data_IF_202126026412
#
_entry.id   IF_202126026412
#
_cell.length_a   1.000
_cell.length_b   1.000
_cell.length_c   1.000
_cell.angle_alpha   90.00
_cell.angle_beta   90.00
_cell.angle_gamma   90.00
#
_symmetry.space_group_name_H-M   'P 1'
#
loop_
_entity.id
_entity.type
_entity.pdbx_description
1 polymer ?
#
# COMPACT_ATOMS: atom_id res chain seq x y z
N UNK A 1 22.98 21.77 -20.59
CA UNK A 1 22.97 21.69 -18.89
C UNK A 1 23.21 23.30 -18.56
N UNK A 2 22.85 23.81 -17.76
CA UNK A 2 23.05 25.58 -17.56
C UNK A 2 24.24 25.25 -16.83
N UNK A 3 25.31 26.28 -16.44
CA UNK A 3 26.09 25.83 -15.50
C UNK A 3 26.11 25.88 -13.92
N UNK A 4 24.28 26.58 -13.37
CA UNK A 4 23.67 26.23 -12.72
C UNK A 4 23.92 24.42 -12.29
N UNK A 5 23.02 23.98 -13.44
CA UNK A 5 22.53 22.73 -12.88
C UNK A 5 24.20 21.73 -13.22
N UNK A 6 25.12 22.24 -13.74
CA UNK A 6 26.24 21.78 -13.58
C UNK A 6 26.84 21.67 -12.25
N UNK A 7 27.01 22.31 -11.29
CA UNK A 7 27.22 22.95 -10.17
C UNK A 7 26.41 22.11 -9.06
N UNK A 8 24.89 21.84 -9.18
CA UNK A 8 24.32 21.21 -8.41
C UNK A 8 24.51 19.68 -8.72
N UNK A 9 25.06 19.24 -9.97
CA UNK A 9 25.14 17.51 -9.99
C UNK A 9 26.13 17.55 -9.72
N UNK A 10 27.39 18.81 -9.03
CA UNK A 10 28.42 18.21 -9.01
C UNK A 10 28.73 18.08 -7.29
N UNK A 11 27.83 19.15 -6.93
CA UNK A 11 27.22 18.58 -4.92
C UNK A 11 26.57 17.64 -4.85
N UNK A 12 25.71 17.38 -5.64
CA UNK A 12 24.71 15.64 -5.50
C UNK A 12 25.82 14.86 -5.95
N UNK A 13 26.98 14.70 -6.62
CA UNK A 13 27.61 13.46 -6.54
C UNK A 13 28.92 13.40 -5.46
N UNK A 14 28.87 14.44 -5.00
CA UNK A 14 29.63 14.61 -3.42
C UNK A 14 29.04 14.27 -2.38
N UNK A 15 27.23 14.18 -2.18
CA UNK A 15 25.95 13.37 -1.59
C UNK A 15 26.26 11.88 -1.54
N UNK A 16 27.05 11.18 -2.87
CA UNK A 16 26.66 10.09 -3.49
C UNK A 16 27.74 9.04 -2.15
N UNK A 17 26.89 8.52 -1.69
CA UNK A 17 27.49 7.41 -0.47
C UNK A 17 28.50 6.26 -1.32
N UNK A 18 27.74 5.92 -2.18
CA UNK A 18 29.14 5.34 -3.25
C UNK A 18 30.65 5.50 -3.18
N UNK A 19 30.71 6.67 -2.70
CA UNK A 19 32.07 7.26 -2.77
C UNK A 19 32.86 7.10 -1.46
N UNK A 20 31.53 6.81 -0.12
CA UNK A 20 32.28 6.60 1.27
C UNK A 20 33.11 4.85 1.13
N UNK A 21 34.29 5.20 1.29
CA UNK A 21 35.38 4.04 1.18
C UNK A 21 34.56 3.11 2.45
N UNK A 22 34.75 1.97 2.10
CA UNK A 22 34.12 0.67 2.51
C UNK A 22 34.54 0.67 4.31
N UNK A 23 35.43 0.74 4.64
CA UNK A 23 36.26 1.19 6.01
C UNK A 23 35.61 1.85 6.94
N UNK A 24 34.74 2.68 6.32
CA UNK A 24 34.03 4.30 6.91
C UNK A 24 32.74 3.14 8.04
N UNK A 25 32.49 2.19 7.26
CA UNK A 25 30.91 1.76 7.62
C UNK A 25 30.96 0.85 8.83
N UNK A 26 32.07 0.65 9.83
CA UNK A 26 32.96 0.31 10.88
C UNK A 26 33.59 1.03 11.77
N UNK A 27 33.38 2.27 11.85
CA UNK A 27 33.94 3.68 12.12
C UNK A 27 33.58 4.25 13.74
N UNK A 28 34.47 4.66 14.36
CA UNK A 28 34.27 5.51 15.67
C UNK A 28 33.49 6.16 15.65
N UNK A 29 32.87 7.11 16.70
CA UNK A 29 32.75 8.47 16.39
C UNK A 29 32.68 9.40 16.28
N UNK A 30 34.13 9.48 15.67
CA UNK A 30 35.10 10.62 15.17
C UNK A 30 34.19 11.31 13.86
N UNK A 31 34.57 9.85 13.07
CA UNK A 31 34.47 9.63 11.38
C UNK A 31 32.55 10.17 11.12
N UNK A 32 31.76 9.62 11.59
CA UNK A 32 30.57 10.51 11.73
C UNK A 32 30.54 11.78 11.65
N UNK A 33 31.22 12.36 12.86
CA UNK A 33 30.99 13.84 12.76
C UNK A 33 31.73 14.16 11.53
N UNK A 34 32.86 13.89 11.12
CA UNK A 34 33.61 14.57 9.96
C UNK A 34 32.02 14.56 8.73
N UNK A 35 31.81 13.29 8.80
CA UNK A 35 30.87 13.22 7.64
C UNK A 35 30.11 13.98 7.63
N UNK A 36 29.43 13.94 8.73
CA UNK A 36 28.33 15.05 8.96
C UNK A 36 28.10 16.76 8.71
N UNK A 37 29.75 17.49 8.94
CA UNK A 37 30.58 18.13 8.67
C UNK A 37 30.38 18.53 7.52
N UNK A 38 30.89 17.65 6.40
CA UNK A 38 30.71 17.97 4.95
C UNK A 38 29.34 17.97 4.12
N UNK A 39 28.28 17.03 4.85
CA UNK A 39 27.15 17.47 4.25
C UNK A 39 26.66 19.18 4.73
N UNK A 40 26.86 19.21 6.37
CA UNK A 40 26.31 20.37 5.88
C UNK A 40 26.85 21.64 5.24
N UNK A 41 28.23 21.56 4.61
CA UNK A 41 28.78 22.56 3.90
C UNK A 41 28.14 22.38 2.21
N UNK A 42 27.39 21.02 1.87
CA UNK A 42 27.01 20.93 0.65
C UNK A 42 25.54 21.51 0.40
N UNK A 43 25.04 21.18 1.83
CA UNK A 43 23.72 22.06 1.87
C UNK A 43 23.64 23.82 1.81
N UNK A 44 24.43 23.71 2.74
CA UNK A 44 25.05 25.54 2.44
C UNK A 44 25.49 25.84 1.28
N UNK A 45 25.97 25.05 0.64
CA UNK A 45 26.23 25.49 -1.05
C UNK A 45 24.95 25.12 -1.77
N UNK A 46 23.78 24.30 -1.53
CA UNK A 46 22.70 24.69 -1.92
C UNK A 46 21.80 25.73 -1.88
N UNK A 47 21.96 26.32 -0.71
CA UNK A 47 21.17 27.75 0.13
C UNK A 47 21.75 28.52 -0.82
N UNK A 48 23.02 28.90 -0.95
CA UNK A 48 23.81 29.89 -1.59
C UNK A 48 23.65 29.64 -3.43
N UNK A 49 23.33 28.74 -3.60
CA UNK A 49 22.65 28.59 -5.04
C UNK A 49 21.35 29.16 -5.01
N UNK A 50 20.67 28.63 -4.71
CA UNK A 50 19.06 29.24 -3.97
C UNK A 50 19.27 30.34 -4.12
N UNK A 51 20.04 31.10 -3.31
CA UNK A 51 19.74 32.86 -3.22
C UNK A 51 20.40 33.46 -4.27
N UNK A 52 21.79 32.93 -4.63
CA UNK A 52 22.27 33.27 -6.20
C UNK A 52 21.35 34.13 -7.22
N UNK A 53 19.69 33.59 -7.18
CA UNK A 53 18.99 33.80 -8.34
C UNK A 53 19.39 33.76 -9.79
N UNK A 54 20.35 32.79 -9.75
CA UNK A 54 21.45 32.56 -11.41
C UNK A 54 19.76 32.20 -12.22
N UNK A 55 19.22 30.88 -11.24
CA UNK A 55 18.07 30.60 -12.14
C UNK A 55 16.91 30.77 -11.79
N UNK A 56 15.69 30.42 -12.76
CA UNK A 56 14.47 30.39 -11.23
C UNK A 56 14.25 29.73 -10.30
N UNK A 57 13.79 29.91 -8.91
CA UNK A 57 13.92 29.14 -8.03
C UNK A 57 13.35 27.49 -8.43
N UNK A 58 12.21 27.80 -8.94
CA UNK A 58 11.57 25.86 -9.43
C UNK A 58 12.72 25.54 -9.95
N UNK A 59 13.68 25.68 -11.15
CA UNK A 59 14.24 24.99 -11.96
C UNK A 59 15.38 24.09 -10.92
N UNK A 60 16.03 24.96 -10.36
CA UNK A 60 17.10 24.79 -8.74
C UNK A 60 16.63 23.58 -7.96
N UNK A 61 15.22 23.56 -7.32
CA UNK A 61 14.79 23.17 -6.49
C UNK A 61 13.91 21.74 -7.42
N UNK A 62 14.07 21.52 -8.36
CA UNK A 62 13.53 20.73 -9.08
C UNK A 62 14.82 19.95 -9.15
N UNK A 63 15.88 20.50 -9.55
CA UNK A 63 17.46 19.79 -10.04
C UNK A 63 17.63 19.02 -8.50
N UNK A 64 17.43 19.82 -7.42
CA UNK A 64 17.97 19.59 -6.37
C UNK A 64 17.35 18.05 -6.02
N UNK A 65 15.75 18.05 -5.79
CA UNK A 65 15.13 17.12 -5.26
C UNK A 65 14.88 15.88 -6.57
N UNK A 66 15.26 16.12 -7.67
CA UNK A 66 15.59 15.22 -8.80
C UNK A 66 16.74 14.17 -8.18
N UNK A 67 17.61 15.31 -7.56
CA UNK A 67 19.06 14.61 -7.15
C UNK A 67 18.68 13.51 -5.64
N UNK A 68 18.12 13.97 -4.93
CA UNK A 68 17.50 13.46 -3.56
C UNK A 68 16.94 12.60 -3.98
N UNK A 69 15.94 11.66 -4.95
CA UNK A 69 15.43 10.93 -5.27
C UNK A 69 16.32 9.91 -4.64
N UNK A 70 17.00 9.09 -5.69
CA UNK A 70 17.76 8.56 -5.05
C UNK A 70 18.73 7.76 -3.74
N UNK A 71 18.92 9.01 -3.02
CA UNK A 71 19.65 9.38 -1.65
C UNK A 71 18.04 9.01 -0.71
N UNK A 72 16.74 9.36 -1.13
CA UNK A 72 15.55 9.06 0.11
C UNK A 72 14.95 7.96 -0.53
N UNK A 73 15.38 6.94 -1.34
CA UNK A 73 14.67 5.89 -2.15
C UNK A 73 15.91 4.58 -1.88
N UNK A 74 16.94 5.02 -1.07
CA UNK A 74 18.00 4.18 -0.70
C UNK A 74 18.31 3.66 -2.14
N UNK A 75 18.74 4.15 -3.08
CA UNK A 75 18.87 3.35 -4.50
C UNK A 75 20.55 3.74 -5.16
N UNK A 76 20.88 4.15 -4.20
CA UNK A 76 22.56 5.01 -4.66
C UNK A 76 23.54 3.73 -4.81
N UNK A 77 22.94 2.46 -4.50
CA UNK A 77 23.39 1.26 -4.31
C UNK A 77 23.45 0.86 -5.79
N UNK A 78 24.72 1.35 -6.56
CA UNK A 78 24.90 0.35 -7.82
C UNK A 78 24.42 -1.13 -7.90
N UNK A 79 24.23 -1.59 -8.98
CA UNK A 79 24.11 -2.95 -9.28
C UNK A 79 24.47 -4.17 -8.65
N UNK A 80 25.28 -3.42 -7.78
CA UNK A 80 26.58 -4.76 -7.46
C UNK A 80 26.73 -5.11 -5.24
N UNK A 81 26.06 -3.84 -4.93
CA UNK A 81 25.73 -4.47 -3.55
C UNK A 81 24.62 -5.69 -3.38
N UNK A 82 25.60 -6.41 -3.06
CA UNK A 82 24.55 -8.06 -2.51
C UNK A 82 23.89 -7.70 -1.12
N UNK A 83 22.59 -6.99 -1.53
CA UNK A 83 21.69 -7.25 -0.58
C UNK A 83 21.66 -7.80 0.62
N UNK A 84 21.37 -6.80 1.84
CA UNK A 84 20.54 -7.10 2.76
C UNK A 84 20.74 -6.26 4.24
N UNK A 85 21.57 -5.21 4.38
CA UNK A 85 22.08 -4.03 4.73
C UNK A 85 21.70 -2.79 4.64
N UNK A 86 21.45 -1.95 5.14
CA UNK A 86 20.64 -0.67 5.08
C UNK A 86 22.03 -0.51 5.76
N UNK A 87 23.17 0.70 5.59
CA UNK A 87 24.20 0.83 5.80
C UNK A 87 23.88 2.43 7.23
N UNK A 88 24.00 3.01 8.42
CA UNK A 88 23.41 3.89 9.22
C UNK A 88 24.02 5.58 8.28
N UNK A 89 24.99 5.38 7.77
CA UNK A 89 25.81 6.66 6.62
C UNK A 89 24.52 6.62 5.92
N UNK A 90 24.03 5.74 5.24
CA UNK A 90 22.71 6.00 4.12
C UNK A 90 21.55 6.73 4.71
N UNK A 91 21.62 6.16 6.15
CA UNK A 91 20.48 6.54 6.89
C UNK A 91 20.72 8.32 7.10
N UNK A 92 21.67 8.11 7.56
CA UNK A 92 21.83 9.61 8.06
C UNK A 92 22.25 10.31 6.95
N UNK A 93 22.67 10.23 5.77
CA UNK A 93 22.51 10.91 4.46
C UNK A 93 21.28 11.23 4.29
N UNK A 94 20.05 10.08 3.90
CA UNK A 94 19.21 10.60 3.56
C UNK A 94 18.02 11.40 4.81
N UNK A 95 18.46 11.39 6.17
CA UNK A 95 18.11 11.88 7.24
C UNK A 95 17.81 13.65 6.86
N UNK A 96 19.90 13.93 6.76
CA UNK A 96 19.87 15.07 5.99
C UNK A 96 18.99 15.65 5.36
N UNK A 97 19.27 15.24 4.24
CA UNK A 97 18.31 15.21 2.58
C UNK A 97 16.91 15.62 3.09
N UNK A 98 16.05 15.34 4.21
CA UNK A 98 14.89 15.46 4.81
C UNK A 98 15.22 16.83 5.47
N UNK A 99 15.69 16.69 6.17
CA UNK A 99 16.04 18.44 6.73
C UNK A 99 16.08 19.65 6.60
N UNK A 100 16.84 19.11 5.43
CA UNK A 100 17.05 20.28 4.21
C UNK A 100 15.78 20.73 3.38
N UNK A 101 15.17 19.76 3.37
CA UNK A 101 13.54 19.43 2.64
C UNK A 101 12.96 20.41 3.77
N UNK A 102 12.63 20.16 4.94
CA UNK A 102 12.06 20.82 6.43
C UNK A 102 12.17 21.85 6.78
N UNK A 103 13.65 22.69 6.46
CA UNK A 103 14.06 23.74 6.42
C UNK A 103 13.89 24.53 5.59
N UNK A 104 13.97 24.19 3.68
CA UNK A 104 13.13 24.51 2.80
C UNK A 104 11.77 24.81 2.73
N UNK A 105 11.25 24.12 3.64
CA UNK A 105 9.33 24.15 3.61
C UNK A 105 9.07 24.66 4.86
N UNK A 106 9.78 25.22 5.57
CA UNK A 106 9.56 26.11 6.57
C UNK A 106 9.82 27.95 6.20
N UNK A 107 10.69 27.89 5.44
CA UNK A 107 11.40 29.49 5.44
C UNK A 107 10.32 29.95 4.21
N UNK A 108 10.10 31.20 4.59
CA UNK A 108 8.89 31.87 3.66
C UNK A 108 9.30 32.00 2.42
N UNK A 109 10.76 31.88 1.72
CA UNK A 109 10.95 32.60 0.92
C UNK A 109 10.94 31.45 -0.07
N UNK A 110 10.88 30.49 0.58
CA UNK A 110 10.79 28.92 -0.65
C UNK A 110 9.58 28.11 -0.25
N UNK A 111 9.00 28.19 0.68
CA UNK A 111 7.66 27.26 0.88
C UNK A 111 6.90 26.54 0.20
N UNK A 112 6.21 28.40 -0.93
CA UNK A 112 5.50 27.70 -1.81
C UNK A 112 5.52 26.65 -2.82
N UNK A 113 7.14 27.31 -3.57
CA UNK A 113 7.49 25.91 -4.23
C UNK A 113 8.04 24.56 -4.13
N UNK A 114 8.78 24.94 -2.65
CA UNK A 114 8.98 23.52 -1.93
C UNK A 114 7.96 22.43 -1.84
N UNK A 115 6.51 23.30 -1.37
CA UNK A 115 5.44 22.32 -1.25
C UNK A 115 5.09 21.68 -2.21
N UNK A 116 5.26 22.54 -3.70
CA UNK A 116 4.17 21.86 -4.82
C UNK A 116 5.34 20.68 -5.41
N UNK A 117 6.37 20.73 -5.30
CA UNK A 117 7.85 19.97 -5.36
C UNK A 117 7.72 18.41 -4.62
N UNK A 118 7.15 18.73 -2.96
CA UNK A 118 6.99 17.36 -2.49
C UNK A 118 6.15 16.29 -2.51
N UNK A 119 4.80 17.02 -3.47
CA UNK A 119 3.86 16.33 -4.31
C UNK A 119 4.68 15.50 -5.00
N UNK A 120 5.48 15.90 -6.42
CA UNK A 120 6.33 15.11 -6.96
C UNK A 120 7.45 14.36 -6.58
N UNK A 121 8.02 14.64 -5.53
CA UNK A 121 9.07 13.90 -4.95
C UNK A 121 8.92 12.89 -4.07
N UNK A 122 7.21 12.35 -3.41
CA UNK A 122 6.60 11.57 -3.00
C UNK A 122 6.05 10.37 -3.76
N UNK A 123 5.48 11.12 -5.16
CA UNK A 123 5.52 10.26 -6.22
C UNK A 123 6.62 9.42 -6.45
N UNK A 124 8.29 9.94 -6.89
CA UNK A 124 8.98 9.42 -7.54
C UNK A 124 9.60 8.75 -5.98
N UNK A 125 9.57 8.64 -5.14
CA UNK A 125 9.63 7.87 -4.22
C UNK A 125 9.10 6.55 -3.46
N UNK A 126 7.43 6.68 -4.35
CA UNK A 126 6.78 5.68 -4.34
C UNK A 126 7.37 4.65 -5.23
N UNK A 127 7.55 5.35 -6.64
CA UNK A 127 7.84 4.37 -7.96
C UNK A 127 9.26 3.77 -7.58
N UNK A 128 10.38 4.77 -7.19
CA UNK A 128 11.57 4.15 -7.38
C UNK A 128 12.13 3.82 -5.93
N UNK A 129 11.26 3.27 -4.96
CA UNK A 129 11.10 2.46 -3.63
C UNK A 129 11.85 1.12 -4.45
N UNK A 130 13.02 0.82 -3.53
CA UNK A 130 13.01 -0.87 -4.06
C UNK A 130 12.10 -2.03 -3.96
N UNK A 131 12.10 -2.89 -4.11
CA UNK A 131 10.50 -3.71 -4.33
C UNK A 131 11.06 -4.75 -2.66
N UNK A 132 12.34 -4.33 -2.34
CA UNK A 132 12.27 -5.39 -1.06
C UNK A 132 12.01 -4.62 0.28
N UNK A 133 11.26 -5.69 1.45
CA UNK A 133 10.43 -5.20 2.51
C UNK A 133 10.96 -4.42 3.72
N UNK A 134 12.25 -4.63 3.35
CA UNK A 134 13.26 -3.83 4.63
C UNK A 134 13.47 -2.10 3.97
N UNK A 135 13.54 -2.10 2.38
CA UNK A 135 13.26 -0.30 1.95
C UNK A 135 12.01 0.24 2.35
N UNK A 136 11.28 -0.74 1.89
CA UNK A 136 10.01 -0.27 2.37
C UNK A 136 9.66 0.44 4.19
N UNK A 137 10.16 -0.24 5.03
CA UNK A 137 9.81 0.10 6.63
C UNK A 137 10.94 1.58 6.45
N UNK A 138 12.22 1.84 5.55
CA UNK A 138 12.99 2.66 5.45
C UNK A 138 12.43 3.98 4.56
N UNK A 139 11.73 3.71 3.92
CA UNK A 139 10.44 4.89 2.83
C UNK A 139 9.63 5.13 3.39
N UNK A 140 9.03 4.22 4.05
CA UNK A 140 7.06 4.98 4.46
C UNK A 140 7.73 6.03 5.29
N UNK A 141 8.07 5.74 6.09
CA UNK A 141 8.30 6.88 7.53
C UNK A 141 8.78 8.55 6.84
N UNK A 142 9.63 8.61 5.37
CA UNK A 142 10.11 9.94 4.81
C UNK A 142 8.71 9.94 4.31
N UNK A 143 7.78 8.75 3.75
CA UNK A 143 7.00 9.74 2.63
C UNK A 143 5.97 10.80 3.57
N UNK A 144 5.65 9.75 5.08
CA UNK A 144 4.77 10.18 5.97
C UNK A 144 5.51 11.41 6.44
N UNK A 145 6.54 11.60 6.60
CA UNK A 145 7.11 12.78 7.02
C UNK A 145 7.25 13.97 6.02
N UNK A 146 7.20 13.58 4.83
CA UNK A 146 7.08 14.50 3.60
C UNK A 146 5.23 14.96 3.35
N UNK A 147 4.77 14.39 4.14
CA UNK A 147 3.32 14.38 3.85
C UNK A 147 2.95 15.10 4.84
N UNK A 148 3.57 15.59 6.27
CA UNK A 148 3.40 16.52 7.00
C UNK A 148 3.77 17.70 6.46
N UNK A 149 4.39 17.77 5.66
CA UNK A 149 5.13 19.53 5.20
C UNK A 149 3.80 19.68 4.12
N UNK A 150 2.80 18.41 3.94
CA UNK A 150 1.92 19.07 3.07
C UNK A 150 1.04 19.76 4.12
N UNK A 151 0.52 21.21 3.82
CA UNK A 151 -0.39 21.71 4.64
C UNK A 151 -1.27 21.85 3.96
N UNK A 152 -1.38 21.91 2.74
CA UNK A 152 -2.85 22.06 1.43
C UNK A 152 -3.20 20.52 1.63
N UNK A 153 -4.11 20.89 1.91
CA UNK A 153 -5.52 19.75 1.95
C UNK A 153 -5.80 18.95 0.63
N UNK A 154 -5.73 20.29 -0.88
CA UNK A 154 -5.76 20.06 -2.08
C UNK A 154 -4.79 18.90 -2.44
N UNK A 155 -3.66 19.13 -2.11
CA UNK A 155 -2.32 18.30 -2.22
C UNK A 155 -2.18 17.24 -1.84
N UNK A 156 -2.73 17.22 -0.31
CA UNK A 156 -2.84 15.98 -0.14
C UNK A 156 -4.19 14.87 -1.00
N UNK A 157 -5.26 15.78 -1.10
CA UNK A 157 -6.39 14.86 -1.79
C UNK A 157 -5.40 14.70 -2.94
N UNK A 158 -5.01 15.09 -3.93
CA UNK A 158 -4.44 15.04 -4.96
C UNK A 158 -3.05 13.96 -4.81
N UNK A 159 -2.58 13.59 -4.07
CA UNK A 159 -1.66 12.65 -3.49
C UNK A 159 -2.23 11.07 -3.51
N UNK A 160 -3.29 11.51 -2.24
CA UNK A 160 -4.30 10.44 -1.99
C UNK A 160 -5.24 9.35 -3.31
N UNK A 161 -5.42 10.94 -4.43
CA UNK A 161 -5.97 10.37 -6.02
C UNK A 161 -5.12 9.60 -6.13
N UNK A 162 -3.96 10.04 -6.71
CA UNK A 162 -2.68 9.37 -7.92
C UNK A 162 -2.34 8.54 -6.74
N UNK A 163 -2.39 8.04 -5.51
CA UNK A 163 -2.05 6.46 -4.81
C UNK A 163 -3.10 5.71 -5.07
N UNK A 164 -4.52 6.07 -5.00
CA UNK A 164 -5.71 5.01 -5.71
C UNK A 164 -5.26 4.73 -7.16
N UNK A 165 -4.39 5.47 -7.32
CA UNK A 165 -4.17 5.03 -9.03
C UNK A 165 -3.19 4.11 -9.30
N UNK A 166 -2.06 4.35 -8.46
CA UNK A 166 -0.78 3.92 -8.13
C UNK A 166 -1.07 2.22 -7.13
N UNK A 167 -2.02 1.97 -6.72
CA UNK A 167 -2.87 0.78 -6.00
C UNK A 167 -3.24 -0.27 -7.17
N UNK A 168 -3.68 -0.10 -8.19
CA UNK A 168 -4.23 -0.37 -9.59
C UNK A 168 -3.38 -0.78 -10.36
N UNK A 169 -1.85 -0.29 -10.40
CA UNK A 169 -0.74 -1.30 -11.22
C UNK A 169 -0.52 -2.54 -11.77
N UNK A 170 0.05 -2.67 -12.13
CA UNK A 170 0.06 -4.08 -12.62
C UNK A 170 0.97 -4.91 -11.86
N UNK A 171 1.91 -4.71 -11.40
CA UNK A 171 3.16 -4.92 -10.30
C UNK A 171 3.27 -5.15 -9.15
N UNK A 172 2.90 -6.21 -8.57
CA UNK A 172 2.33 -6.64 -7.34
C UNK A 172 3.40 -5.88 -6.42
N UNK A 173 4.53 -5.59 -6.57
CA UNK A 173 5.22 -4.51 -5.63
C UNK A 173 4.27 -3.29 -5.48
N UNK A 174 4.27 -2.64 -6.71
CA UNK A 174 3.93 -1.14 -6.48
C UNK A 174 2.73 -1.34 -5.30
N UNK A 175 1.90 -2.33 -5.45
CA UNK A 175 0.05 -2.47 -5.11
C UNK A 175 0.77 -2.85 -3.41
N UNK A 176 1.49 -3.54 -3.35
CA UNK A 176 2.08 -3.98 -1.51
C UNK A 176 2.39 -2.95 -1.03
N UNK A 177 2.87 -1.56 -2.20
CA UNK A 177 3.57 -0.50 -1.42
C UNK A 177 2.43 0.44 -0.97
N UNK A 178 1.82 0.63 -1.97
CA UNK A 178 0.22 1.53 -2.24
C UNK A 178 -0.47 1.20 -0.51
N UNK A 179 -0.64 -0.21 -0.45
CA UNK A 179 -1.00 -0.52 0.66
C UNK A 179 -0.67 -0.08 2.35
N UNK A 180 0.45 -0.26 2.40
CA UNK A 180 1.37 -0.15 3.48
C UNK A 180 1.53 1.52 3.82
N UNK A 181 1.79 2.13 2.15
CA UNK A 181 1.87 4.15 2.63
C UNK A 181 -0.26 4.10 3.01
N UNK A 182 -1.19 3.89 2.13
CA UNK A 182 -2.19 4.07 2.79
C UNK A 182 -2.76 3.53 4.19
N UNK A 183 -2.37 2.35 4.95
CA UNK A 183 -2.53 1.56 6.13
C UNK A 183 -1.74 2.86 6.99
N UNK A 184 -0.35 3.16 6.59
CA UNK A 184 0.29 4.19 7.62
C UNK A 184 -0.50 5.81 7.64
N UNK A 185 -0.79 5.92 6.36
CA UNK A 185 -1.38 7.54 6.16
C UNK A 185 -2.93 7.72 7.62
N UNK A 186 -3.97 6.34 6.87
CA UNK A 186 -4.80 6.54 7.81
C UNK A 186 -4.59 6.10 9.06
N UNK A 187 -3.92 5.28 10.07
CA UNK A 187 -3.41 5.59 11.00
C UNK A 187 -3.02 7.07 11.74
N UNK A 188 -1.93 7.66 11.37
CA UNK A 188 -1.56 8.98 11.43
C UNK A 188 -2.99 9.56 11.75
N UNK A 189 -3.94 9.88 10.47
CA UNK A 189 -5.01 10.91 10.19
C UNK A 189 -6.01 10.41 11.37
N UNK A 190 -6.39 9.38 12.06
CA UNK A 190 -6.95 8.77 12.71
C UNK A 190 -6.50 10.08 14.59
N UNK A 191 -5.42 10.07 14.23
CA UNK A 191 -4.69 10.92 16.05
C UNK A 191 -5.08 12.49 15.31
N UNK A 192 -5.14 12.72 14.40
CA UNK A 192 -5.67 14.46 14.16
C UNK A 192 -6.67 15.10 13.08
N UNK A 193 -7.67 14.07 13.68
CA UNK A 193 -9.16 14.77 13.34
C UNK A 193 -9.59 15.21 12.28
N UNK A 194 -8.84 14.81 11.39
CA UNK A 194 -8.50 15.02 9.69
C UNK A 194 -10.25 14.34 9.50
N UNK A 195 -10.30 15.81 7.84
CA UNK A 195 -11.71 15.39 7.45
C UNK A 195 -12.21 13.74 6.55
N UNK A 196 -13.08 13.15 6.66
CA UNK A 196 -13.52 12.27 6.26
C UNK A 196 -12.96 12.07 4.71
N UNK A 197 -13.59 12.87 4.20
CA UNK A 197 -12.92 12.65 2.76
C UNK A 197 -11.26 12.21 2.32
N UNK A 198 -11.00 12.41 2.91
CA UNK A 198 -9.47 12.23 2.84
C UNK A 198 -8.65 10.80 3.83
N UNK A 199 -9.69 10.03 4.83
CA UNK A 199 -9.98 8.60 4.86
C UNK A 199 -10.69 7.94 4.93
N UNK A 200 -11.74 8.62 3.47
CA UNK A 200 -12.51 7.62 2.47
C UNK A 200 -11.69 7.14 1.36
N UNK A 201 -10.92 8.06 0.47
CA UNK A 201 -9.98 7.62 -0.19
C UNK A 201 -9.00 6.57 0.19
N UNK A 202 -8.08 6.55 1.25
CA UNK A 202 -6.94 5.36 1.94
C UNK A 202 -8.05 4.72 2.26
N UNK A 203 -8.89 4.04 3.26
CA UNK A 203 -9.72 3.15 2.85
C UNK A 203 -10.58 2.55 2.33
N UNK A 204 -10.77 3.57 0.43
CA UNK A 204 -10.89 2.47 -0.36
C UNK A 204 -10.02 1.78 -1.18
N UNK A 205 -8.59 2.36 -0.58
CA UNK A 205 -7.45 1.50 -1.20
C UNK A 205 -7.24 0.23 -0.88
N UNK A 206 -7.54 -0.07 0.42
CA UNK A 206 -7.42 -0.71 1.09
C UNK A 206 -8.35 -1.86 0.57
N UNK A 207 -9.66 -1.71 0.79
CA UNK A 207 -10.56 -2.05 0.41
C UNK A 207 -10.54 -3.27 -0.93
N UNK A 208 -10.47 -1.96 -1.53
CA UNK A 208 -10.13 -2.35 -3.10
C UNK A 208 -8.96 -3.69 -3.26
N UNK A 209 -8.04 -4.02 -2.34
CA UNK A 209 -6.73 -4.53 -2.31
C UNK A 209 -7.30 -5.66 -1.71
N UNK A 210 -8.25 -6.07 -0.90
CA UNK A 210 -9.05 -7.03 -0.36
C UNK A 210 -9.55 -8.52 -1.06
N UNK A 211 -9.86 -7.89 -2.43
CA UNK A 211 -10.25 -8.27 -3.39
C UNK A 211 -8.84 -8.79 -4.78
N UNK A 212 -7.83 -8.42 -4.25
CA UNK A 212 -6.96 -8.38 -5.55
C UNK A 212 -6.49 -9.97 -5.61
N UNK A 213 -5.38 -10.14 -6.78
CA UNK A 213 -5.36 -11.68 -7.32
C UNK A 213 -4.06 -12.35 -6.52
N UNK A 214 -3.41 -11.36 -5.91
CA UNK A 214 -2.20 -11.57 -5.32
C UNK A 214 -2.72 -11.89 -3.66
N UNK A 215 -2.42 -13.32 -3.27
CA UNK A 215 -2.88 -13.69 -2.06
C UNK A 215 -1.77 -12.81 -0.86
N UNK A 216 -0.80 -12.57 -0.73
CA UNK A 216 0.14 -11.62 -0.06
C UNK A 216 -0.54 -10.40 0.16
N UNK A 217 -1.09 -9.77 -0.99
CA UNK A 217 -2.00 -8.31 -0.99
C UNK A 217 -3.05 -8.48 -0.06
N UNK A 218 -3.61 -9.45 -0.34
CA UNK A 218 -4.76 -9.74 0.70
C UNK A 218 -4.50 -9.76 1.47
N UNK A 219 -3.84 -11.01 1.73
CA UNK A 219 -3.34 -10.29 3.19
C UNK A 219 -3.10 -9.63 4.43
N UNK A 220 -2.15 -8.48 3.57
CA UNK A 220 -1.61 -7.56 4.15
C UNK A 220 -2.72 -6.34 4.46
N UNK A 221 -3.88 -6.29 2.85
CA UNK A 221 -5.11 -5.63 2.90
C UNK A 221 -6.06 -5.74 4.48
N UNK A 222 -6.22 -7.18 4.61
CA UNK A 222 -7.23 -7.89 5.21
C UNK A 222 -6.99 -7.56 6.88
N UNK A 223 -5.57 -7.75 6.87
CA UNK A 223 -4.92 -7.63 8.10
C UNK A 223 -4.25 -6.14 8.65
N UNK A 224 -4.02 -5.38 7.46
CA UNK A 224 -4.38 -3.59 7.84
C UNK A 224 -5.47 -3.21 8.61
N UNK A 225 -6.59 -3.87 7.72
CA UNK A 225 -8.17 -3.51 7.99
C UNK A 225 -8.48 -3.78 9.05
N UNK A 226 -8.35 -5.25 9.78
CA UNK A 226 -8.54 -5.71 11.00
C UNK A 226 -7.96 -5.23 12.17
N UNK A 227 -6.59 -4.41 12.16
CA UNK A 227 -6.04 -3.58 12.94
C UNK A 227 -6.75 -2.34 12.95
N UNK A 228 -7.01 -1.88 12.02
CA UNK A 228 -7.88 -0.39 11.97
C UNK A 228 -8.91 -0.64 12.96
N UNK A 229 -10.13 -1.33 12.40
CA UNK A 229 -10.62 -2.10 13.28
C UNK A 229 -10.91 -2.02 15.01
N UNK A 230 -9.95 -2.52 14.80
CA UNK A 230 -9.27 -3.28 16.55
C UNK A 230 -9.13 -1.63 17.33
N UNK A 231 -8.34 -0.88 16.85
CA UNK A 231 -8.11 0.01 17.05
C UNK A 231 -8.63 1.42 17.12
N UNK A 232 -9.66 1.59 16.14
CA UNK A 232 -11.19 2.60 16.05
C UNK A 232 -12.06 1.67 15.19
N UNK A 233 -12.70 1.09 16.13
CA UNK A 233 -13.72 0.05 14.98
C UNK A 233 -15.18 0.88 14.86
N UNK A 234 -15.68 1.97 15.93
CA UNK A 234 -16.94 2.88 15.57
C UNK A 234 -16.58 3.68 14.48
N UNK A 235 -15.71 4.41 14.45
CA UNK A 235 -15.12 5.08 13.28
C UNK A 235 -15.06 4.64 12.03
N UNK A 236 -14.51 3.32 12.02
CA UNK A 236 -14.09 2.93 10.69
C UNK A 236 -15.18 1.82 10.35
N UNK A 237 -16.25 1.67 11.13
CA UNK A 237 -17.36 0.99 10.66
C UNK A 237 -18.64 1.62 9.83
N UNK A 238 -18.35 2.89 10.83
CA UNK A 238 -18.91 4.10 10.43
C UNK A 238 -18.75 4.36 8.79
N UNK A 239 -17.65 4.53 8.52
CA UNK A 239 -16.52 4.74 7.07
C UNK A 239 -17.08 3.76 6.01
N UNK A 240 -16.64 2.58 6.35
CA UNK A 240 -17.28 1.68 5.36
C UNK A 240 -18.55 1.43 5.60
N UNK A 241 -19.80 1.60 6.12
CA UNK A 241 -20.90 1.67 6.10
C UNK A 241 -21.13 2.95 5.07
N UNK A 242 -20.90 3.90 4.80
CA UNK A 242 -20.41 5.18 4.34
C UNK A 242 -20.02 5.05 2.41
N UNK A 243 -18.74 3.74 3.01
CA UNK A 243 -18.24 3.30 1.52
C UNK A 243 -19.27 2.45 0.25
N UNK A 244 -19.84 1.64 1.20
CA UNK A 244 -21.28 0.49 0.96
C UNK A 244 -22.19 1.14 0.53
N UNK A 245 -22.60 2.29 1.13
CA UNK A 245 -23.80 2.93 0.37
C UNK A 245 -23.60 3.48 -0.76
N UNK A 246 -22.51 4.47 -0.82
CA UNK A 246 -21.98 5.14 -2.16
C UNK A 246 -21.67 4.55 -3.15
N UNK A 247 -21.20 3.06 -2.89
CA UNK A 247 -20.62 2.02 -4.22
C UNK A 247 -22.34 1.80 -4.56
N UNK A 248 -23.31 1.33 -4.01
CA UNK A 248 -24.75 0.63 -4.37
C UNK A 248 -25.50 1.93 -5.14
N UNK A 249 -25.61 3.61 -4.79
CA UNK A 249 -25.78 4.64 -5.66
C UNK A 249 -25.27 4.84 -7.10
N UNK A 250 -23.66 4.91 -7.12
CA UNK A 250 -23.25 4.89 -8.96
C UNK A 250 -23.60 3.66 -9.73
N UNK A 251 -23.55 2.60 -9.16
CA UNK A 251 -23.81 1.29 -10.33
C UNK A 251 -25.19 1.62 -10.48
N UNK A 252 -26.49 1.84 -9.63
CA UNK A 252 -27.56 2.42 -10.46
C UNK A 252 -28.04 3.43 -10.85
N UNK A 253 -27.00 4.23 -11.28
CA UNK A 253 -26.90 5.44 -12.34
C UNK A 253 -26.52 4.79 -13.43
N UNK A 254 -25.31 4.04 -13.42
CA UNK A 254 -24.57 3.60 -14.45
C UNK A 254 -25.69 2.32 -15.36
N UNK A 255 -26.83 1.69 -14.58
CA UNK A 255 -27.86 0.82 -15.05
C UNK A 255 -28.93 1.58 -16.28
N UNK A 256 -28.87 2.96 -16.38
CA UNK A 256 -29.78 3.34 -16.68
C UNK A 256 -29.91 4.50 -17.92
N UNK A 257 -28.51 4.17 -18.75
CA UNK A 257 -27.94 4.82 -20.13
C UNK A 257 -28.38 4.30 -21.18
N UNK A 258 -29.51 4.38 -21.94
CA UNK A 258 -30.08 4.23 -23.36
C UNK A 258 -28.64 3.83 -24.25
N UNK A 259 -28.16 3.26 -24.68
CA UNK A 259 -27.40 3.20 -26.20
C UNK A 259 -27.91 4.29 -27.15
N UNK A 260 -27.29 5.23 -27.05
CA UNK A 260 -27.69 5.91 -28.67
C UNK A 260 -26.15 6.58 -29.07
N UNK A 261 -25.91 5.81 -30.69
CA UNK A 261 -24.96 6.56 -31.23
C UNK A 261 -24.10 7.61 -31.22
N UNK A 262 -22.87 7.57 -31.79
CA UNK A 262 -22.16 8.84 -32.54
C UNK A 262 -23.01 8.97 -33.99
N UNK A 263 -22.68 9.72 -34.60
CA UNK A 263 -21.50 10.41 -34.96
C UNK A 263 -21.29 12.18 -34.87
N UNK A 264 -20.11 12.66 -34.49
CA UNK A 264 -19.80 13.68 -35.42
C UNK A 264 -20.16 15.07 -35.23
N UNK A 265 -19.59 16.08 -34.49
CA UNK A 265 -18.39 17.28 -35.34
C UNK A 265 -17.79 18.06 -34.41
N UNK A 266 -17.10 19.02 -35.04
CA UNK A 266 -15.78 19.69 -33.97
C UNK A 266 -16.03 21.07 -33.99
N UNK A 267 -15.82 21.75 -32.31
CA UNK A 267 -14.98 23.12 -32.63
C UNK A 267 -14.64 23.23 -31.14
N UNK A 268 -13.88 24.17 -30.79
CA UNK A 268 -12.80 24.73 -30.07
C UNK A 268 -13.49 25.73 -28.67
N UNK A 269 -12.90 25.41 -27.95
CA UNK A 269 -12.84 26.74 -26.81
C UNK A 269 -11.19 26.31 -26.22
N UNK A 270 -10.54 27.32 -25.99
CA UNK A 270 -9.35 28.05 -25.36
C UNK A 270 -9.68 27.55 -23.79
N UNK A 271 -8.95 27.57 -23.11
CA UNK A 271 -7.75 28.02 -21.69
C UNK A 271 -7.39 27.09 -20.63
N UNK A 272 -6.26 27.56 -20.35
CA UNK A 272 -5.56 27.70 -18.84
C UNK A 272 -5.15 26.38 -18.77
N UNK A 273 -3.44 26.19 -19.28
CA UNK A 273 -2.13 25.55 -18.59
C UNK A 273 -2.53 25.05 -17.16
N UNK A 274 -2.68 23.86 -17.30
CA UNK A 274 -1.15 23.21 -16.48
C UNK A 274 -1.04 21.88 -16.87
N UNK A 275 0.11 21.81 -17.41
CA UNK A 275 0.03 20.40 -18.39
C UNK A 275 0.41 19.31 -17.40
N UNK A 276 -0.23 18.38 -17.08
CA UNK A 276 0.22 16.88 -16.47
C UNK A 276 1.45 16.44 -17.41
N UNK A 277 2.74 16.09 -16.65
CA UNK A 277 3.55 15.67 -17.41
C UNK A 277 3.54 14.29 -17.68
N UNK A 278 3.41 13.53 -18.78
CA UNK A 278 3.97 12.22 -18.69
C UNK A 278 4.97 11.54 -18.81
N UNK A 279 4.86 11.05 -17.44
CA UNK A 279 6.11 9.78 -17.08
C UNK A 279 6.68 9.01 -18.20
N UNK A 280 7.14 9.32 -19.02
CA UNK A 280 8.18 8.36 -19.85
C UNK A 280 9.87 7.57 -19.05
N UNK A 281 9.84 6.68 -18.55
CA UNK A 281 11.04 5.92 -18.18
C UNK A 281 12.58 6.08 -19.34
N UNK A 282 13.41 7.56 -19.19
CA UNK A 282 14.77 7.50 -19.77
C UNK A 282 15.29 6.19 -19.52
N UNK A 283 15.83 5.50 -20.73
CA UNK A 283 16.92 4.95 -21.00
C UNK A 283 18.00 5.30 -20.97
N UNK A 284 18.95 5.23 -19.97
CA UNK A 284 20.56 5.48 -20.54
C UNK A 284 21.27 4.17 -21.14
N UNK A 285 21.70 5.08 -21.83
CA UNK A 285 22.70 4.23 -23.24
C UNK A 285 24.07 4.42 -22.22
N UNK A 286 24.09 3.20 -22.20
CA UNK A 286 25.80 3.01 -21.64
C UNK A 286 26.39 1.64 -22.85
N UNK A 287 27.57 2.20 -23.33
CA UNK A 287 27.83 1.38 -24.50
C UNK A 287 29.22 1.16 -23.86
N UNK A 288 29.35 -0.73 -24.44
CA UNK A 288 30.12 -1.41 -23.84
C UNK A 288 29.90 -2.71 -25.08
N UNK A 289 30.89 -2.49 -26.08
CA UNK A 289 30.81 -3.39 -27.18
C UNK A 289 31.23 -5.37 -26.87
N UNK A 290 30.49 -6.32 -27.20
CA UNK A 290 31.34 -7.20 -27.84
C UNK A 290 30.21 -7.98 -27.76
N UNK A 291 29.80 -8.61 -29.26
CA UNK A 291 29.07 -9.77 -29.74
C UNK A 291 28.56 -11.17 -28.81
N UNK A 292 27.33 -10.81 -28.65
CA UNK A 292 26.85 -12.61 -29.86
C UNK A 292 25.44 -12.24 -29.85
N UNK A 293 24.70 -12.50 -31.04
CA UNK A 293 23.19 -13.09 -31.41
C UNK A 293 23.04 -13.82 -30.38
N UNK A 294 21.76 -13.13 -30.44
CA UNK A 294 20.34 -14.44 -30.49
C UNK A 294 19.20 -13.13 -29.78
N UNK A 295 17.85 -12.88 -30.74
CA UNK A 295 16.75 -12.45 -30.71
C UNK A 295 15.93 -12.81 -29.63
N UNK A 296 15.40 -11.77 -28.43
CA UNK A 296 14.25 -11.57 -27.97
C UNK A 296 13.23 -10.84 -28.46
N UNK A 297 12.05 -10.85 -28.77
CA UNK A 297 10.67 -10.44 -28.49
C UNK A 297 10.68 -9.00 -27.93
N UNK A 298 10.49 -8.04 -28.41
CA UNK A 298 9.81 -6.88 -27.58
C UNK A 298 8.64 -7.07 -27.44
N UNK A 299 8.34 -7.06 -26.03
CA UNK A 299 6.75 -7.14 -25.09
C UNK A 299 6.83 -5.44 -25.28
N UNK A 300 5.57 -5.21 -26.38
CA UNK A 300 4.93 -3.90 -25.97
C UNK A 300 3.85 -4.01 -24.65
N UNK A 301 3.84 -2.72 -24.22
CA UNK A 301 3.06 -2.98 -23.06
C UNK A 301 1.94 -2.38 -23.32
N UNK A 302 0.92 -3.47 -23.82
CA UNK A 302 -0.73 -2.89 -23.77
C UNK A 302 -0.71 -2.71 -23.09
N UNK A 303 -1.85 -1.40 -22.01
CA UNK A 303 -2.21 -1.24 -20.79
C UNK A 303 -3.44 -1.46 -21.00
N UNK A 304 -3.86 -2.86 -20.73
CA UNK A 304 -4.97 -3.40 -20.52
C UNK A 304 -5.72 -3.35 -18.96
N UNK A 305 -6.19 -2.09 -19.30
CA UNK A 305 -7.19 -1.77 -17.88
C UNK A 305 -8.36 -3.33 -17.88
N UNK A 306 -8.14 -4.08 -17.58
CA UNK A 306 -8.97 -4.94 -16.98
C UNK A 306 -9.02 -4.95 -15.43
N UNK A 307 -10.66 -4.14 -15.82
CA UNK A 307 -11.23 -4.03 -14.76
C UNK A 307 -12.21 -4.91 -14.48
N UNK A 308 -11.51 -5.53 -13.25
CA UNK A 308 -12.52 -6.48 -12.72
C UNK A 308 -13.27 -6.43 -12.00
N UNK A 309 -14.66 -6.00 -12.92
CA UNK A 309 -15.92 -5.68 -12.29
C UNK A 309 -15.97 -6.95 -11.38
N UNK A 310 -16.39 -6.05 -10.03
CA UNK A 310 -16.60 -6.93 -9.27
C UNK A 310 -18.33 -7.78 -8.96
N UNK A 311 -18.04 -9.18 -8.85
CA UNK A 311 -19.09 -9.97 -8.65
C UNK A 311 -19.58 -9.17 -6.75
N UNK A 312 -20.54 -8.98 -6.40
CA UNK A 312 -21.32 -8.59 -5.50
C UNK A 312 -20.53 -7.45 -4.30
N UNK A 313 -21.51 -6.25 -4.34
CA UNK A 313 -21.11 -5.05 -4.48
C UNK A 313 -20.62 -4.07 -3.01
N UNK A 314 -20.89 -5.59 -1.79
CA UNK A 314 -20.95 -4.89 -0.47
C UNK A 314 -19.61 -5.68 0.04
N UNK A 315 -18.95 -4.25 1.48
CA UNK A 315 -17.87 -4.91 1.81
C UNK A 315 -18.30 -6.28 2.71
N UNK A 316 -19.36 -6.97 2.89
CA UNK A 316 -19.81 -8.30 3.85
C UNK A 316 -19.57 -9.27 2.58
N UNK A 317 -19.83 -9.29 1.46
CA UNK A 317 -19.98 -9.77 0.56
C UNK A 317 -18.45 -10.61 0.19
N UNK A 318 -17.64 -9.23 -0.12
CA UNK A 318 -16.30 -9.62 0.11
C UNK A 318 -15.26 -10.25 0.94
N UNK A 319 -16.17 -9.96 2.42
CA UNK A 319 -15.20 -10.39 3.59
C UNK A 319 -16.02 -11.52 3.40
N UNK A 320 -16.83 -12.45 3.21
CA UNK A 320 -17.44 -13.81 3.51
C UNK A 320 -16.94 -14.74 2.21
N UNK A 321 -16.97 -14.11 1.06
CA UNK A 321 -16.10 -14.91 -0.38
C UNK A 321 -14.86 -15.10 0.38
N UNK A 322 -13.94 -14.15 1.34
CA UNK A 322 -12.18 -14.46 1.40
C UNK A 322 -12.20 -15.24 2.85
N UNK A 323 -13.57 -15.15 3.98
CA UNK A 323 -13.65 -16.80 4.53
C UNK A 323 -13.64 -17.72 3.77
N UNK A 324 -14.00 -17.82 2.55
CA UNK A 324 -14.15 -19.08 2.10
C UNK A 324 -12.94 -19.44 0.59
N UNK A 325 -11.79 -18.52 0.94
CA UNK A 325 -10.91 -18.32 -0.21
C UNK A 325 -10.09 -19.73 0.23
N UNK A 326 -9.07 -20.03 -0.86
CA UNK A 326 -8.31 -21.31 -1.41
C UNK A 326 -7.34 -21.19 -0.10
N UNK A 327 -6.70 -20.38 0.28
CA UNK A 327 -5.55 -20.02 0.94
C UNK A 327 -5.43 -20.06 2.29
N UNK A 328 -5.62 -20.26 3.08
CA UNK A 328 -5.70 -20.83 4.75
C UNK A 328 -4.99 -19.44 5.06
N UNK A 329 -4.61 -18.36 4.71
CA UNK A 329 -3.47 -17.68 5.30
C UNK A 329 -5.17 -16.33 4.92
N UNK A 330 -5.51 -16.23 3.78
CA UNK A 330 -6.22 -15.36 3.32
C UNK A 330 -7.79 -15.66 4.09
N UNK A 331 -8.21 -16.92 4.31
CA UNK A 331 -9.17 -17.19 5.09
C UNK A 331 -9.22 -16.97 6.64
N UNK A 332 -8.31 -17.24 7.34
CA UNK A 332 -7.79 -16.64 8.82
C UNK A 332 -7.70 -15.53 8.96
N UNK A 333 -7.03 -14.70 8.53
CA UNK A 333 -7.72 -12.79 8.35
C UNK A 333 -8.70 -12.52 8.43
N UNK A 334 -9.43 -13.18 6.78
CA UNK A 334 -10.87 -12.44 6.54
C UNK A 334 -11.59 -13.02 7.82
N UNK A 335 -11.56 -13.73 8.25
CA UNK A 335 -12.37 -14.14 9.90
C UNK A 335 -11.71 -13.54 10.77
N UNK A 336 -10.77 -12.82 10.68
CA UNK A 336 -10.68 -11.81 12.13
C UNK A 336 -11.53 -10.75 11.77
N UNK A 337 -11.39 -9.87 10.45
CA UNK A 337 -12.00 -9.07 10.06
C UNK A 337 -13.18 -9.15 10.46
N UNK A 338 -14.23 -10.47 10.34
CA UNK A 338 -15.25 -10.61 10.63
C UNK A 338 -15.47 -10.46 12.58
N UNK A 339 -14.36 -11.14 12.73
CA UNK A 339 -14.42 -10.59 14.35
C UNK A 339 -14.43 -9.16 15.10
N UNK A 340 -13.60 -8.87 14.70
CA UNK A 340 -13.33 -7.17 14.67
C UNK A 340 -14.61 -6.83 14.67
N UNK A 341 -15.68 -6.68 13.30
CA UNK A 341 -16.79 -6.20 13.16
C UNK A 341 -17.54 -6.80 14.41
N UNK A 342 -17.60 -7.79 14.76
CA UNK A 342 -18.93 -8.58 14.96
C UNK A 342 -18.68 -7.99 16.77
N UNK A 343 -17.33 -8.00 17.23
CA UNK A 343 -17.16 -7.29 18.79
C UNK A 343 -17.89 -5.90 18.53
N UNK A 344 -17.37 -5.18 17.91
CA UNK A 344 -17.91 -3.65 18.02
C UNK A 344 -19.41 -3.22 17.49
N UNK A 345 -20.45 -4.00 16.96
CA UNK A 345 -21.88 -4.22 16.43
C UNK A 345 -22.42 -5.00 17.31
N UNK A 346 -21.79 -6.24 17.99
CA UNK A 346 -22.78 -6.61 19.96
C UNK A 346 -22.38 -5.58 20.51
N UNK A 347 -21.18 -4.75 20.54
CA UNK A 347 -21.61 -3.08 21.94
C UNK A 347 -22.20 -2.28 21.51
N UNK A 348 -22.32 -2.12 20.31
CA UNK A 348 -23.63 -0.95 19.55
C UNK A 348 -25.09 -0.89 19.73
N UNK A 349 -25.12 -2.55 19.27
CA UNK A 349 -26.26 -3.17 19.05
C UNK A 349 -27.48 -3.05 20.39
N UNK A 350 -26.90 -1.85 21.44
CA UNK A 350 -27.37 -2.05 22.33
C UNK A 350 -28.80 -0.86 22.31
N UNK A 351 -29.39 -1.12 20.72
CA UNK A 351 -30.74 -0.29 20.23
C UNK A 351 -30.45 -0.88 18.96
N UNK A 352 -31.39 -1.66 18.79
CA UNK A 352 -32.44 -2.17 17.44
C UNK A 352 -31.79 -1.91 16.38
N UNK A 353 -31.54 -3.14 15.63
CA UNK A 353 -32.43 -3.87 14.68
C UNK A 353 -32.09 -5.27 14.06
N UNK A 354 -32.79 -6.33 14.02
CA UNK A 354 -32.84 -7.73 14.89
C UNK A 354 -32.82 -8.48 13.54
N UNK A 355 -33.45 -8.04 12.51
CA UNK A 355 -34.29 -9.32 11.58
C UNK A 355 -33.61 -9.36 10.19
N UNK A 356 -32.50 -8.10 9.55
CA UNK A 356 -31.86 -8.07 8.17
C UNK A 356 -30.49 -8.86 8.71
N UNK A 357 -29.85 -9.43 9.73
CA UNK A 357 -28.50 -9.87 9.65
C UNK A 357 -28.39 -11.13 10.15
N UNK A 358 -30.15 -11.93 10.63
CA UNK A 358 -29.62 -13.13 11.24
C UNK A 358 -29.59 -14.05 9.97
N UNK A 359 -29.68 -13.91 8.98
CA UNK A 359 -29.80 -14.46 7.54
C UNK A 359 -28.49 -14.45 7.33
N UNK A 360 -27.61 -13.84 7.20
CA UNK A 360 -26.11 -13.57 6.76
C UNK A 360 -25.50 -14.22 7.46
N UNK A 361 -25.78 -13.95 8.99
CA UNK A 361 -24.95 -15.01 9.98
C UNK A 361 -24.94 -15.91 9.98
N UNK A 362 -26.35 -16.88 9.22
CA UNK A 362 -26.23 -18.18 9.42
C UNK A 362 -24.90 -18.86 8.46
N UNK A 363 -24.82 -17.83 7.19
CA UNK A 363 -23.68 -18.49 6.05
C UNK A 363 -22.07 -18.50 7.64
N UNK A 364 -21.80 -17.41 7.92
CA UNK A 364 -21.14 -16.95 9.25
C UNK A 364 -20.67 -17.80 9.83
N UNK A 365 -21.64 -18.70 10.47
CA UNK A 365 -21.79 -19.61 11.66
C UNK A 365 -21.48 -21.29 10.88
N UNK A 366 -22.07 -21.00 9.65
CA UNK A 366 -21.72 -22.46 8.85
C UNK A 366 -20.03 -22.43 8.28
N UNK A 367 -19.27 -21.21 8.01
CA UNK A 367 -18.21 -21.32 7.37
C UNK A 367 -17.01 -21.50 9.18
N UNK A 368 -17.82 -20.90 10.58
CA UNK A 368 -16.95 -20.69 11.60
C UNK A 368 -17.05 -22.39 12.40
N UNK A 369 -18.43 -23.10 11.70
CA UNK A 369 -18.40 -24.77 11.97
C UNK A 369 -17.51 -25.25 11.45
N UNK A 370 -17.29 -24.78 10.34
CA UNK A 370 -16.48 -25.63 8.81
C UNK A 370 -15.19 -25.54 9.76
N UNK A 371 -14.54 -24.45 9.90
CA UNK A 371 -13.35 -23.86 10.39
C UNK A 371 -13.04 -24.91 11.77
N UNK A 372 -14.40 -24.92 13.06
CA UNK A 372 -13.94 -25.87 13.98
C UNK A 372 -13.94 -27.04 14.02
N UNK A 373 -14.99 -27.66 13.20
CA UNK A 373 -15.18 -28.75 12.32
C UNK A 373 -13.52 -30.09 11.88
N UNK A 374 -12.88 -28.67 10.80
CA UNK A 374 -11.61 -28.49 10.55
C UNK A 374 -10.71 -28.80 11.29
N UNK A 375 -10.59 -27.74 12.01
CA UNK A 375 -9.58 -27.58 13.60
C UNK A 375 -9.47 -28.71 14.74
N UNK A 376 -11.03 -29.11 14.68
CA UNK A 376 -10.87 -30.64 15.40
C UNK A 376 -10.25 -31.48 15.00
N UNK A 377 -10.83 -32.02 13.54
CA UNK A 377 -9.74 -32.84 12.87
C UNK A 377 -8.26 -32.97 12.50
N UNK A 378 -7.79 -32.21 12.27
CA UNK A 378 -6.38 -31.45 12.18
C UNK A 378 -5.72 -32.08 13.70
N UNK A 379 -6.33 -31.60 14.99
CA UNK A 379 -5.91 -31.67 16.05
C UNK A 379 -5.83 -33.27 16.30
N UNK A 380 -7.40 -34.21 15.80
CA UNK A 380 -7.35 -35.35 16.39
C UNK A 380 -6.16 -35.87 14.98
N UNK A 381 -6.32 -35.78 13.61
CA UNK A 381 -5.01 -36.72 13.10
C UNK A 381 -4.06 -36.52 13.62
N UNK A 382 -3.00 -34.91 14.19
CA UNK A 382 -2.27 -34.73 14.24
C UNK A 382 -1.59 -35.59 15.14
N UNK A 383 -2.67 -35.85 16.50
CA UNK A 383 -2.42 -36.76 17.46
C UNK A 383 -2.67 -38.22 17.30
N UNK A 384 -2.25 -38.72 15.52
CA UNK A 384 -2.16 -40.30 15.28
C UNK A 384 -1.09 -40.26 14.43
N UNK A 385 -0.12 -39.86 15.75
CA UNK A 385 1.07 -40.37 15.33
C UNK A 385 1.61 -42.01 15.67
N UNK A 386 1.24 -42.84 14.69
CA UNK A 386 1.97 -44.19 14.85
C UNK A 386 0.22 -44.88 14.68
N UNK A 387 0.17 -45.19 13.71
CA UNK A 387 -0.86 -46.45 13.70
C UNK A 387 -0.12 -47.03 11.87
N UNK A 388 0.24 -47.69 12.35
CA UNK A 388 1.39 -48.75 11.07
C UNK A 388 0.20 -49.31 10.36
N UNK A 389 0.45 -49.01 8.64
CA UNK A 389 0.09 -49.51 7.34
C UNK A 389 0.31 -51.05 7.26
N UNK A 390 -0.75 -51.85 7.80
CA UNK A 390 -0.42 -53.13 7.75
C UNK A 390 -0.68 -53.56 6.37
N UNK A 391 -0.57 -53.44 5.05
CA UNK A 391 -1.10 -53.97 3.81
C UNK A 391 -1.35 -55.47 4.01
N UNK A 392 -2.32 -55.74 3.66
CA UNK A 392 -3.03 -56.76 3.32
C UNK A 392 -4.20 -56.87 2.01
N UNK A 393 -4.40 -57.02 1.25
CA UNK A 393 -5.46 -56.59 0.24
C UNK A 393 -6.98 -58.15 0.28
N UNK A 394 -7.84 -57.39 -0.73
CA UNK A 394 -8.47 -58.55 -0.93
C UNK A 394 -9.49 -57.58 -1.89
N UNK A 395 -9.60 -57.67 -3.08
CA UNK A 395 -10.75 -57.42 -3.96
C UNK A 395 -12.07 -57.61 -3.83
N UNK A 396 -13.00 -56.16 -3.83
CA UNK A 396 -13.83 -56.48 -4.10
C UNK A 396 -14.89 -55.25 -4.97
N UNK A 397 -15.30 -54.63 -6.19
CA UNK A 397 -15.86 -53.75 -6.58
C UNK A 397 -16.92 -53.67 -6.00
N UNK A 398 -18.08 -52.35 -5.61
CA UNK A 398 -18.96 -52.16 -5.92
C UNK A 398 -19.06 -50.41 -5.61
N UNK A 399 -20.02 -49.48 -6.11
CA UNK A 399 -20.59 -48.62 -6.32
C UNK A 399 -21.45 -48.16 -5.23
N UNK A 400 -21.19 -47.37 -3.93
CA UNK A 400 -22.29 -46.92 -2.99
C UNK A 400 -21.76 -45.61 -2.66
N UNK A 401 -22.55 -44.56 -3.83
CA UNK A 401 -22.24 -43.13 -3.01
C UNK A 401 -23.61 -42.79 -2.06
N UNK A 402 -22.66 -42.89 -0.51
CA UNK A 402 -23.69 -42.85 0.25
C UNK A 402 -23.41 -41.52 1.15
N UNK A 403 -24.23 -40.72 1.11
CA UNK A 403 -24.76 -39.43 1.91
C UNK A 403 -24.44 -39.79 3.21
N UNK A 404 -23.39 -39.70 3.49
CA UNK A 404 -23.67 -39.89 5.56
C UNK A 404 -23.61 -38.49 6.07
N UNK A 405 -25.11 -38.08 6.31
CA UNK A 405 -26.01 -37.63 7.27
C UNK A 405 -25.30 -38.17 8.70
N UNK A 406 -24.74 -37.03 9.47
CA UNK A 406 -24.25 -37.12 11.27
C UNK A 406 -25.61 -36.69 11.41
N UNK A 407 -26.59 -37.42 11.86
CA UNK A 407 -27.22 -36.52 13.11
C UNK A 407 -26.88 -36.48 14.33
N UNK A 408 -27.19 -35.17 14.90
CA UNK A 408 -26.42 -35.31 16.31
C UNK A 408 -27.70 -35.04 17.34
N UNK A 409 -28.30 -36.12 18.09
CA UNK A 409 -29.48 -35.78 19.09
C UNK A 409 -28.67 -34.71 20.36
N UNK A 410 -29.18 -34.00 20.37
CA UNK A 410 -28.97 -32.72 21.52
C UNK A 410 -30.49 -33.50 22.69
N UNK A 411 -29.39 -34.13 23.63
CA UNK A 411 -30.21 -34.13 25.10
C UNK A 411 -30.63 -33.05 25.87
N UNK A 412 -31.49 -32.31 25.88
CA UNK A 412 -32.01 -31.35 26.72
C UNK A 412 -31.96 -31.69 28.11
N UNK A 413 -31.30 -31.15 29.15
CA UNK A 413 -30.95 -31.46 30.30
C UNK A 413 -32.05 -29.85 30.91
N UNK A 414 -32.96 -30.09 31.42
CA UNK A 414 -33.62 -29.63 32.46
C UNK A 414 -32.89 -29.76 33.30
N UNK A 415 -32.83 -28.83 34.76
CA UNK A 415 -32.34 -28.77 36.37
C UNK A 415 -32.69 -27.38 36.67
N UNK A 416 -33.54 -26.84 37.46
CA UNK A 416 -33.98 -26.02 38.05
C UNK A 416 -32.82 -25.28 39.04
N UNK A 417 -33.06 -23.58 39.01
CA UNK A 417 -32.49 -23.27 39.75
C UNK A 417 -33.91 -22.25 40.03
N UNK A 418 -34.46 -22.03 41.58
CA UNK A 418 -35.49 -21.53 42.09
C UNK A 418 -34.96 -20.08 42.12
N UNK A 419 -36.17 -19.26 42.33
CA UNK A 419 -36.03 -17.97 42.37
C UNK A 419 -35.92 -17.58 43.79
N UNK A 420 -34.54 -16.55 44.11
CA UNK A 420 -34.68 -15.92 44.92
C UNK A 420 -33.98 -14.73 44.41
#
# INVERSE_FOLDING_TARGET
MSAVEEEILELLSSLNVAAIPRELLDADNDQEKELVGDLEDIFEKFLDLIDSKRAPLIDILKTIFKGFVPILTLKLLGASFQHDKVCTEMIQVKNRCLDFIVQLSSSPDYRSTTRDLIYILMQHICVKTPQKAIFHSKNIPTILQLHDLMLDENLRHRFYNWLGKFSRHAKVNYRTLAVEIALSLLSKLNSCGVSDSSRYILLQIILKRCSDVTSSIIIKALGGLRNLLSEDGECYSQLIRNIDLNLNFEESNHARSPKQSKPGNKRSIARSSLAVIPLTPAQEDVSLKNSNVKEAKTEKSEEDEQENELPSNTFFDMIVRRCSDEKVFVRRTALQVLQCISKDWIVSQRGIHHIYWSIRWKEVFKAALFYRQVSVLVKKVGNVGKLGFLVNGEENSRTLRSRSCILLHFRRNDEDAILH
#
